data_IF_486621643288
#
_entry.id   IF_486621643288
#
_cell.length_a   1.000
_cell.length_b   1.000
_cell.length_c   1.000
_cell.angle_alpha   90.00
_cell.angle_beta   90.00
_cell.angle_gamma   90.00
#
_symmetry.space_group_name_H-M   'P 1'
#
loop_
_entity.id
_entity.type
_entity.pdbx_description
1 polymer ?
#
# COMPACT_ATOMS: atom_id res chain seq x y z
N UNK A 1 10.97 33.66 44.95
CA UNK A 1 9.44 33.46 45.02
C UNK A 1 8.31 34.19 45.21
N UNK A 2 8.40 34.78 46.16
CA UNK A 2 7.04 35.78 46.61
C UNK A 2 6.92 36.88 46.37
N UNK A 3 8.30 37.14 45.55
CA UNK A 3 8.68 38.45 44.99
C UNK A 3 7.84 38.79 43.70
N UNK A 4 8.25 37.81 43.06
CA UNK A 4 7.45 37.41 41.67
C UNK A 4 6.30 37.36 41.57
N UNK A 5 5.74 36.45 42.35
CA UNK A 5 4.03 36.35 42.42
C UNK A 5 3.64 37.90 42.56
N UNK A 6 4.33 38.53 43.97
CA UNK A 6 3.56 40.05 43.78
C UNK A 6 3.96 40.73 43.05
N UNK A 7 4.88 40.71 41.72
CA UNK A 7 4.86 41.34 40.75
C UNK A 7 3.96 41.25 39.63
N UNK A 8 3.57 39.92 39.21
CA UNK A 8 2.65 39.01 38.69
C UNK A 8 1.19 39.39 39.16
N UNK A 9 1.51 39.83 40.27
CA UNK A 9 -0.26 40.06 40.41
C UNK A 9 -0.45 42.22 40.50
N UNK A 10 0.41 42.51 40.62
CA UNK A 10 0.24 43.62 40.57
C UNK A 10 0.21 44.40 38.91
N UNK A 11 0.54 43.74 37.98
CA UNK A 11 0.44 43.48 36.31
C UNK A 11 -0.36 42.69 36.03
N UNK A 12 -1.89 42.56 36.94
CA UNK A 12 -2.60 41.21 36.40
C UNK A 12 -3.09 41.06 34.78
N UNK A 13 -3.35 42.78 34.18
CA UNK A 13 -3.50 42.57 32.82
C UNK A 13 -2.48 42.23 31.71
N UNK A 14 -1.17 42.55 32.27
CA UNK A 14 -0.22 42.31 30.89
C UNK A 14 -0.18 40.61 31.20
N UNK A 15 0.39 40.40 32.32
CA UNK A 15 0.27 38.78 32.93
C UNK A 15 -0.60 37.82 32.29
N UNK A 16 -1.97 38.26 32.04
CA UNK A 16 -3.37 37.48 31.35
C UNK A 16 -2.27 37.51 30.20
N UNK A 17 -2.23 38.29 29.37
CA UNK A 17 -2.05 39.18 27.99
C UNK A 17 -0.96 37.85 27.28
N UNK A 18 0.03 37.90 28.60
CA UNK A 18 1.09 37.13 28.30
C UNK A 18 0.68 35.55 28.25
N UNK A 19 -0.25 35.38 29.09
CA UNK A 19 -0.36 33.29 29.37
C UNK A 19 -1.65 33.44 28.08
N UNK A 20 -2.13 34.39 27.69
CA UNK A 20 -3.17 33.99 27.27
C UNK A 20 -2.49 33.61 25.63
N UNK A 21 -1.19 34.52 24.66
CA UNK A 21 -0.29 34.60 23.85
C UNK A 21 0.38 33.03 23.94
N UNK A 22 0.88 32.93 24.87
CA UNK A 22 1.57 31.70 25.70
C UNK A 22 0.53 30.34 25.31
N UNK A 23 -0.48 30.49 25.30
CA UNK A 23 -1.57 29.22 25.43
C UNK A 23 -2.18 29.19 23.91
N UNK A 24 -2.83 30.42 23.72
CA UNK A 24 -2.92 30.35 21.93
C UNK A 24 -1.91 29.58 21.19
N UNK A 25 -0.30 29.83 21.37
CA UNK A 25 0.47 29.57 20.49
C UNK A 25 1.01 27.80 20.65
N UNK A 26 0.46 27.60 21.58
CA UNK A 26 0.84 25.90 21.81
C UNK A 26 -0.57 25.24 21.55
N UNK A 27 -1.07 25.62 21.74
CA UNK A 27 -2.46 25.37 20.83
C UNK A 27 -2.51 25.11 19.53
N UNK A 28 -2.16 26.42 18.83
CA UNK A 28 -1.93 26.28 17.54
C UNK A 28 -0.69 25.31 16.65
N UNK A 29 0.40 25.35 17.87
CA UNK A 29 1.00 24.03 17.18
C UNK A 29 0.69 22.81 17.53
N UNK A 30 -0.07 22.38 18.72
CA UNK A 30 -0.68 21.25 18.95
C UNK A 30 -1.87 20.76 17.69
N UNK A 31 -2.21 22.04 17.85
CA UNK A 31 -3.54 21.40 16.55
C UNK A 31 -2.94 21.34 14.98
N UNK A 32 -1.63 21.98 14.43
CA UNK A 32 -1.30 21.62 13.40
C UNK A 32 -0.62 20.24 13.42
N UNK A 33 0.28 19.54 14.64
CA UNK A 33 0.96 18.69 14.66
C UNK A 33 -0.29 17.49 14.79
N UNK A 34 -1.69 17.47 15.46
CA UNK A 34 -2.57 16.77 15.36
C UNK A 34 -3.23 16.42 14.10
N UNK A 35 -3.75 17.61 13.36
CA UNK A 35 -4.26 17.58 12.13
C UNK A 35 -3.11 16.69 11.34
N UNK A 36 -1.82 17.02 11.11
CA UNK A 36 -1.05 16.08 10.08
C UNK A 36 -0.91 14.94 10.55
N UNK A 37 -0.53 14.28 11.89
CA UNK A 37 -0.51 13.08 12.30
C UNK A 37 -2.13 12.20 11.85
N UNK A 38 -2.88 13.25 12.00
CA UNK A 38 -4.13 12.64 11.69
C UNK A 38 -4.35 12.41 10.14
N UNK A 39 -4.42 13.10 9.65
CA UNK A 39 -3.94 12.87 8.18
C UNK A 39 -3.41 12.18 7.22
N UNK A 40 -2.17 12.12 7.97
CA UNK A 40 -1.04 11.14 7.42
C UNK A 40 -1.92 9.50 7.97
N UNK A 41 -2.51 9.42 8.95
CA UNK A 41 -2.91 8.29 9.56
C UNK A 41 -4.15 7.70 8.44
N UNK A 42 -4.91 8.51 8.24
CA UNK A 42 -6.13 8.29 7.00
C UNK A 42 -5.64 7.88 6.00
N UNK A 43 -4.54 8.37 5.43
CA UNK A 43 -4.10 8.07 4.33
C UNK A 43 -3.52 7.32 3.88
N UNK A 44 -2.61 6.45 4.90
CA UNK A 44 -2.15 5.04 5.64
C UNK A 44 -3.87 3.96 5.09
N UNK A 45 -4.46 4.26 6.01
CA UNK A 45 -5.79 3.24 6.22
C UNK A 45 -6.52 2.99 4.72
N UNK A 46 -6.72 4.27 3.94
CA UNK A 46 -6.90 4.66 2.53
C UNK A 46 -6.03 3.54 1.49
N UNK A 47 -4.92 3.92 1.79
CA UNK A 47 -3.98 3.28 0.63
C UNK A 47 -3.98 1.70 1.20
N UNK A 48 -3.69 1.38 2.17
CA UNK A 48 -3.82 0.09 2.97
C UNK A 48 -5.00 -0.54 2.83
N UNK A 49 -6.23 0.18 2.07
CA UNK A 49 -7.08 -0.58 2.01
C UNK A 49 -7.34 -0.83 0.28
N UNK A 50 -7.00 -0.26 -0.47
CA UNK A 50 -6.78 -0.47 -1.57
C UNK A 50 -5.84 -0.86 -2.58
N UNK A 51 -4.53 -1.12 -1.85
CA UNK A 51 -3.11 -1.57 -2.20
C UNK A 51 -2.81 -2.47 -1.18
N UNK A 52 -3.21 -3.01 -0.14
CA UNK A 52 -2.89 -3.72 0.99
C UNK A 52 -2.09 -2.77 1.75
N UNK A 53 -1.92 -3.90 2.97
CA UNK A 53 -0.64 -2.95 4.24
C UNK A 53 0.52 -3.92 4.17
N UNK A 54 0.93 -4.42 3.22
CA UNK A 54 2.43 -5.17 2.53
C UNK A 54 3.37 -3.36 2.65
N UNK A 55 4.45 -3.81 3.19
CA UNK A 55 5.59 -3.12 2.74
C UNK A 55 7.05 -3.03 1.91
N UNK A 56 7.31 -4.58 2.25
CA UNK A 56 7.84 -5.09 0.96
C UNK A 56 7.82 -6.49 0.55
N UNK A 57 8.06 -6.54 -0.72
CA UNK A 57 7.54 -7.70 -1.59
C UNK A 57 9.04 -8.35 -2.00
N UNK A 58 8.77 -9.84 -2.52
CA UNK A 58 9.80 -10.43 -2.99
C UNK A 58 9.31 -11.49 -4.16
N UNK A 59 9.97 -11.30 -5.22
CA UNK A 59 9.54 -12.03 -6.68
C UNK A 59 10.55 -13.46 -6.80
N UNK A 60 9.60 -14.68 -7.80
CA UNK A 60 10.82 -15.35 -7.85
C UNK A 60 11.23 -16.24 -7.11
N UNK A 61 10.32 -16.26 -5.61
CA UNK A 61 10.76 -17.34 -4.43
C UNK A 61 10.89 -18.83 -4.86
N UNK A 62 11.92 -19.65 -4.47
CA UNK A 62 11.61 -20.76 -4.65
C UNK A 62 10.88 -21.42 -2.99
N UNK A 63 10.65 -22.63 -3.25
CA UNK A 63 10.07 -22.98 -1.88
C UNK A 63 10.25 -22.75 -0.29
N UNK A 64 12.28 -23.28 -0.34
CA UNK A 64 12.68 -22.48 0.69
C UNK A 64 12.89 -21.41 1.01
N UNK A 65 13.25 -20.23 0.54
CA UNK A 65 12.78 -19.00 0.77
C UNK A 65 11.38 -18.80 1.38
N UNK A 66 10.29 -19.40 0.66
CA UNK A 66 9.07 -18.67 1.16
C UNK A 66 8.94 -19.55 3.04
N UNK A 67 9.57 -20.36 2.72
CA UNK A 67 9.54 -20.68 4.31
C UNK A 67 10.33 -20.28 5.47
N UNK A 68 11.40 -19.67 4.83
CA UNK A 68 12.44 -18.93 5.33
C UNK A 68 11.72 -17.47 5.55
N UNK A 69 11.27 -16.83 4.53
CA UNK A 69 10.54 -15.83 4.93
C UNK A 69 9.05 -16.16 5.97
N UNK A 70 8.51 -16.80 5.74
CA UNK A 70 6.99 -17.09 6.51
C UNK A 70 7.31 -17.52 8.16
N UNK A 71 8.48 -18.02 8.28
CA UNK A 71 8.61 -18.29 9.87
C UNK A 71 9.61 -17.12 10.41
N UNK A 72 9.96 -15.82 9.73
CA UNK A 72 10.90 -14.48 10.55
C UNK A 72 9.99 -13.98 10.90
N UNK A 73 10.33 -13.62 12.21
CA UNK A 73 9.57 -13.04 13.26
C UNK A 73 9.72 -11.37 13.01
N UNK A 74 10.50 -10.89 11.95
CA UNK A 74 10.25 -9.46 11.53
C UNK A 74 9.14 -9.23 11.12
N UNK A 75 7.93 -10.22 10.26
CA UNK A 75 6.99 -9.91 9.69
C UNK A 75 5.95 -10.43 10.62
N UNK A 76 4.72 -9.36 10.68
CA UNK A 76 3.29 -9.79 11.50
C UNK A 76 2.75 -10.82 10.18
N UNK A 77 2.33 -10.37 9.19
CA UNK A 77 1.71 -11.15 8.47
C UNK A 77 2.40 -11.36 6.96
N UNK A 78 2.25 -12.49 6.04
CA UNK A 78 2.79 -12.68 4.96
C UNK A 78 1.65 -13.36 4.19
N UNK A 79 1.71 -12.92 2.53
CA UNK A 79 1.24 -13.31 1.35
C UNK A 79 1.30 -13.33 0.49
N UNK A 80 0.98 -14.83 -0.16
CA UNK A 80 1.90 -15.78 -1.21
C UNK A 80 0.69 -15.96 -2.56
N UNK A 81 1.29 -15.06 -3.37
CA UNK A 81 0.99 -15.26 -4.55
C UNK A 81 2.11 -16.32 -5.25
N UNK A 82 0.87 -17.47 -6.15
CA UNK A 82 1.93 -18.51 -7.11
C UNK A 82 1.03 -18.46 -8.52
N UNK A 83 1.70 -17.79 -9.25
CA UNK A 83 1.36 -17.79 -10.60
C UNK A 83 1.34 -18.78 -11.01
N UNK A 84 0.03 -19.65 -11.81
CA UNK A 84 0.03 -20.65 -12.48
C UNK A 84 0.48 -20.64 -14.36
N UNK A 85 -0.66 -18.97 -14.83
CA UNK A 85 -0.47 -19.14 -16.02
C UNK A 85 -0.78 -17.38 -16.56
N UNK A 86 -0.91 -17.26 -17.57
CA UNK A 86 -1.57 -16.26 -18.29
C UNK A 86 -2.45 -16.68 -19.20
N UNK A 87 -3.71 -15.89 -19.02
CA UNK A 87 -4.77 -16.38 -19.70
C UNK A 87 -5.21 -15.42 -21.13
N UNK A 88 -5.27 -15.68 -22.24
CA UNK A 88 -6.27 -14.70 -23.03
C UNK A 88 -7.37 -14.94 -23.36
N UNK A 89 -8.60 -13.59 -22.91
CA UNK A 89 -10.03 -14.22 -22.75
C UNK A 89 -10.36 -14.11 -24.09
N UNK A 90 -9.70 -12.92 -24.91
CA UNK A 90 -10.77 -12.23 -25.87
C UNK A 90 -9.09 -12.03 -26.95
N UNK A 91 -9.40 -12.69 -28.56
CA UNK A 91 -8.71 -12.53 -29.36
C UNK A 91 -8.26 -11.09 -30.23
N UNK A 92 -9.42 -10.84 -30.36
CA UNK A 92 -9.87 -9.29 -31.23
C UNK A 92 -9.33 -8.20 -30.29
N UNK A 93 -9.65 -8.18 -28.91
CA UNK A 93 -9.68 -7.03 -28.11
C UNK A 93 -8.52 -7.68 -26.87
N UNK A 94 -7.26 -8.19 -27.24
CA UNK A 94 -6.37 -9.32 -26.47
C UNK A 94 -6.63 -8.50 -24.81
N UNK A 95 -7.28 -9.21 -24.12
CA UNK A 95 -7.42 -9.29 -22.38
C UNK A 95 -6.84 -10.40 -22.07
N UNK A 96 -5.30 -10.11 -21.03
CA UNK A 96 -4.97 -11.17 -20.24
C UNK A 96 -5.48 -11.08 -18.93
N UNK A 97 -5.02 -12.10 -18.32
CA UNK A 97 -5.64 -12.40 -16.84
C UNK A 97 -4.71 -13.57 -16.48
N UNK A 98 -4.47 -12.91 -15.11
CA UNK A 98 -3.09 -14.02 -14.71
C UNK A 98 -3.91 -15.05 -13.88
N UNK A 99 -3.58 -16.51 -13.63
CA UNK A 99 -4.07 -17.34 -13.17
C UNK A 99 -3.09 -17.36 -11.82
N UNK A 100 -3.88 -17.21 -11.10
CA UNK A 100 -3.33 -17.82 -9.40
C UNK A 100 -3.22 -18.89 -8.72
N UNK A 101 -3.32 -19.14 -8.03
CA UNK A 101 -2.61 -20.72 -6.66
C UNK A 101 -3.79 -20.43 -5.46
N UNK A 102 -4.66 -20.26 -5.25
CA UNK A 102 -5.12 -20.24 -4.15
C UNK A 102 -4.56 -21.38 -2.87
N UNK A 103 -3.39 -21.19 -2.32
CA UNK A 103 -2.75 -21.95 -1.01
C UNK A 103 -3.30 -21.51 0.16
N UNK A 104 -3.26 -20.78 0.74
CA UNK A 104 -3.40 -20.30 2.01
C UNK A 104 -4.51 -18.76 1.18
N UNK A 105 -4.74 -18.83 1.11
CA UNK A 105 -5.33 -16.78 0.57
C UNK A 105 -6.64 -17.46 0.93
N UNK A 106 -7.23 -18.32 0.70
CA UNK A 106 -8.85 -18.70 1.24
C UNK A 106 -9.64 -18.14 2.63
N UNK A 107 -8.50 -17.48 3.42
CA UNK A 107 -8.75 -16.83 4.47
C UNK A 107 -8.82 -15.38 4.58
N UNK A 108 -8.14 -15.08 3.19
CA UNK A 108 -8.39 -13.40 2.91
C UNK A 108 -8.81 -12.37 2.20
N UNK A 109 -9.32 -13.76 1.23
CA UNK A 109 -10.18 -13.35 -0.37
C UNK A 109 -11.69 -13.11 0.57
N UNK A 110 -12.43 -12.71 0.95
CA UNK A 110 -13.67 -12.83 1.30
C UNK A 110 -14.38 -12.70 -0.02
N UNK A 111 -15.05 -14.15 -0.16
CA UNK A 111 -15.89 -14.07 -0.98
C UNK A 111 -17.10 -13.55 -1.51
N UNK A 112 -17.75 -12.59 -1.87
CA UNK A 112 -19.06 -11.69 -1.93
C UNK A 112 -20.31 -13.19 -2.56
N UNK A 113 -19.97 -13.96 -3.33
CA UNK A 113 -21.02 -15.12 -3.70
C UNK A 113 -19.87 -16.19 -4.44
N UNK A 114 -20.76 -17.74 -4.12
CA UNK A 114 -20.24 -18.78 -4.45
C UNK A 114 -19.45 -19.47 -3.31
N UNK A 115 -18.44 -20.63 -3.54
CA UNK A 115 -17.62 -20.95 -3.02
C UNK A 115 -16.01 -21.06 -3.43
N UNK A 116 -15.01 -21.40 -2.88
CA UNK A 116 -13.79 -21.08 -3.11
C UNK A 116 -13.76 -22.66 -4.02
N UNK A 117 -12.61 -22.36 -4.85
CA UNK A 117 -11.80 -23.41 -6.08
C UNK A 117 -11.94 -24.31 -5.44
N UNK A 118 -12.38 -25.56 -5.36
CA UNK A 118 -11.82 -27.16 -5.00
C UNK A 118 -10.66 -28.15 -6.00
N UNK A 119 -10.44 -27.38 -7.21
CA UNK A 119 -9.59 -27.77 -7.86
C UNK A 119 -9.14 -27.37 -9.44
N UNK A 120 -7.77 -27.30 -9.96
CA UNK A 120 -7.38 -26.75 -10.75
C UNK A 120 -8.37 -26.15 -12.19
N UNK A 121 -9.45 -26.46 -12.36
CA UNK A 121 -11.22 -26.06 -13.34
C UNK A 121 -11.68 -25.17 -13.01
N UNK A 122 -11.43 -25.24 -11.11
CA UNK A 122 -12.53 -24.34 -10.81
C UNK A 122 -11.98 -22.69 -10.37
N UNK A 123 -12.83 -21.56 -10.87
CA UNK A 123 -12.11 -20.36 -11.02
C UNK A 123 -13.02 -19.27 -10.04
N UNK A 124 -12.36 -18.88 -9.44
CA UNK A 124 -13.15 -17.58 -8.52
C UNK A 124 -12.39 -16.20 -9.49
N UNK A 125 -13.12 -15.24 -9.80
CA UNK A 125 -13.20 -13.82 -10.71
C UNK A 125 -13.43 -12.75 -9.75
N UNK A 126 -13.00 -11.86 -10.17
CA UNK A 126 -13.16 -10.69 -9.36
C UNK A 126 -14.50 -9.77 -9.73
N UNK A 127 -15.35 -9.15 -9.00
CA UNK A 127 -16.31 -8.16 -9.07
C UNK A 127 -16.36 -7.58 -10.49
N UNK A 128 -15.45 -6.97 -10.48
CA UNK A 128 -14.98 -6.19 -12.05
C UNK A 128 -15.31 -6.75 -13.23
N UNK A 129 -14.81 -8.11 -13.04
CA UNK A 129 -14.73 -8.79 -14.26
C UNK A 129 -15.97 -9.64 -14.87
N UNK A 130 -16.80 -9.53 -13.70
CA UNK A 130 -18.05 -10.05 -13.46
C UNK A 130 -18.96 -8.86 -14.02
N UNK A 131 -19.00 -7.98 -13.56
CA UNK A 131 -19.37 -6.71 -14.23
C UNK A 131 -19.63 -6.40 -15.64
N UNK A 132 -18.14 -6.44 -15.93
CA UNK A 132 -17.73 -6.21 -17.44
C UNK A 132 -18.24 -7.40 -18.47
N UNK A 133 -18.39 -8.20 -18.43
CA UNK A 133 -18.49 -9.80 -18.62
C UNK A 133 -19.73 -10.06 -18.68
N UNK A 134 -20.19 -10.10 -17.82
CA UNK A 134 -21.91 -10.48 -17.26
C UNK A 134 -22.01 -11.65 -16.88
N UNK A 135 -20.85 -12.40 -16.18
CA UNK A 135 -20.76 -14.15 -16.08
C UNK A 135 -21.32 -13.95 -14.37
N UNK A 136 -21.48 -15.25 -14.55
CA UNK A 136 -22.36 -15.60 -12.91
C UNK A 136 -21.40 -16.66 -12.63
N UNK A 137 -21.37 -16.93 -11.17
CA UNK A 137 -21.04 -18.25 -10.44
C UNK A 137 -21.68 -19.47 -11.22
N UNK A 138 -21.58 -20.14 -11.61
CA UNK A 138 -21.58 -21.88 -12.32
C UNK A 138 -21.56 -21.12 -13.59
N UNK A 139 -21.15 -19.93 -14.15
CA UNK A 139 -21.04 -20.34 -15.90
C UNK A 139 -19.50 -20.87 -16.24
N UNK A 140 -19.35 -21.32 -17.08
CA UNK A 140 -18.30 -21.70 -17.92
C UNK A 140 -17.55 -20.71 -18.61
N UNK A 141 -16.03 -20.34 -18.57
CA UNK A 141 -15.17 -19.63 -19.06
C UNK A 141 -14.08 -20.42 -20.36
N UNK A 142 -14.25 -20.19 -21.31
CA UNK A 142 -13.59 -20.90 -22.20
C UNK A 142 -11.67 -19.71 -22.77
N UNK A 143 -11.12 -20.11 -22.19
CA UNK A 143 -9.84 -19.01 -22.69
C UNK A 143 -8.61 -19.69 -23.21
N UNK A 144 -7.60 -18.89 -23.80
CA UNK A 144 -5.98 -19.63 -24.23
C UNK A 144 -5.30 -19.76 -22.86
N UNK A 145 -4.26 -20.76 -22.60
CA UNK A 145 -3.28 -20.71 -21.45
C UNK A 145 -2.02 -20.63 -22.36
N UNK A 146 -1.45 -20.16 -21.51
CA UNK A 146 0.06 -20.29 -21.71
C UNK A 146 0.35 -18.84 -22.38
N UNK A 147 -0.42 -17.91 -22.49
CA UNK A 147 -0.09 -16.77 -23.21
C UNK A 147 0.93 -15.84 -21.99
N UNK A 148 2.12 -15.04 -23.14
CA UNK A 148 3.09 -14.39 -22.54
C UNK A 148 2.60 -12.75 -22.98
N UNK A 149 2.46 -12.30 -21.98
CA UNK A 149 1.86 -10.89 -21.45
C UNK A 149 3.36 -9.85 -22.19
N UNK A 150 3.28 -9.38 -23.41
CA UNK A 150 4.22 -8.85 -23.52
C UNK A 150 3.95 -6.88 -23.68
N UNK A 151 4.61 -6.89 -22.69
CA UNK A 151 4.51 -5.42 -22.04
C UNK A 151 3.44 -4.46 -22.73
N UNK A 152 2.88 -3.30 -21.79
CA UNK A 152 1.94 -2.49 -22.13
C UNK A 152 1.29 -1.87 -22.86
N UNK A 153 1.96 -2.14 -24.35
CA UNK A 153 2.29 -1.60 -25.70
C UNK A 153 2.19 -2.29 -26.53
N UNK A 154 0.72 -2.31 -26.90
CA UNK A 154 0.72 -2.57 -28.49
C UNK A 154 1.33 -4.17 -29.23
N UNK A 155 0.25 -4.76 -29.07
CA UNK A 155 0.65 -6.45 -29.72
C UNK A 155 0.64 -5.91 -31.13
N UNK A 156 1.92 -6.24 -31.76
CA UNK A 156 2.32 -6.18 -33.21
C UNK A 156 1.17 -7.25 -33.86
N UNK A 157 0.73 -6.85 -35.25
CA UNK A 157 0.18 -8.44 -36.33
C UNK A 157 0.79 -9.54 -35.85
N UNK A 158 2.30 -9.46 -35.78
CA UNK A 158 2.69 -11.07 -35.48
C UNK A 158 2.65 -11.45 -34.69
N UNK A 159 2.71 -11.10 -33.23
CA UNK A 159 2.25 -11.78 -32.11
C UNK A 159 0.71 -12.42 -32.01
N UNK A 160 -0.08 -11.79 -32.37
CA UNK A 160 -1.11 -12.38 -32.43
C UNK A 160 -1.23 -13.52 -33.47
N UNK A 161 -0.65 -13.81 -34.44
CA UNK A 161 -0.22 -15.15 -35.23
C UNK A 161 -0.01 -15.99 -33.99
N UNK A 162 0.57 -16.04 -33.11
CA UNK A 162 1.62 -17.07 -32.06
C UNK A 162 0.72 -17.14 -30.88
N UNK A 163 -0.83 -16.54 -30.92
CA UNK A 163 -1.89 -16.64 -29.76
C UNK A 163 -2.90 -17.49 -30.67
N UNK A 164 -2.84 -17.88 -32.05
CA UNK A 164 -3.90 -18.54 -32.57
C UNK A 164 -3.44 -20.01 -32.20
N UNK A 165 -2.00 -20.72 -32.13
CA UNK A 165 -1.96 -21.81 -31.74
C UNK A 165 -1.73 -22.02 -30.18
N UNK A 166 -1.85 -21.38 -29.20
CA UNK A 166 -2.41 -21.34 -28.13
C UNK A 166 -3.42 -22.53 -27.26
N UNK A 167 -3.29 -23.20 -26.24
CA UNK A 167 -4.20 -24.46 -26.39
C UNK A 167 -5.32 -23.57 -25.41
N UNK A 168 -6.57 -24.60 -25.64
CA UNK A 168 -7.71 -23.70 -24.67
C UNK A 168 -8.24 -24.68 -23.66
N UNK A 169 -8.76 -24.06 -22.38
CA UNK A 169 -8.90 -24.83 -21.63
C UNK A 169 -10.28 -23.83 -20.95
N UNK A 170 -11.07 -24.82 -20.54
CA UNK A 170 -12.98 -24.41 -19.96
C UNK A 170 -12.85 -24.25 -18.55
N UNK A 171 -12.92 -23.26 -17.70
CA UNK A 171 -12.99 -23.14 -16.57
C UNK A 171 -14.59 -23.11 -15.71
N UNK A 172 -14.80 -23.54 -14.74
CA UNK A 172 -15.84 -23.60 -13.92
C UNK A 172 -16.08 -22.29 -13.15
N UNK A 173 -16.78 -20.98 -13.41
CA UNK A 173 -16.80 -19.93 -12.18
C UNK A 173 -17.56 -20.50 -11.03
N UNK A 174 -16.69 -20.75 -9.91
CA UNK A 174 -17.45 -21.19 -8.60
C UNK A 174 -17.67 -19.97 -8.08
N UNK A 175 -17.01 -18.77 -7.87
CA UNK A 175 -17.11 -17.84 -6.65
C UNK A 175 -16.49 -16.31 -7.55
N UNK A 176 -17.43 -15.60 -7.10
CA UNK A 176 -16.85 -13.64 -6.99
C UNK A 176 -16.47 -12.99 -5.71
N UNK A 177 -15.10 -12.56 -5.97
CA UNK A 177 -14.36 -11.87 -5.07
C UNK A 177 -14.61 -10.58 -5.08
N UNK A 178 -14.36 -9.26 -4.09
CA UNK A 178 -14.46 -8.11 -4.31
C UNK A 178 -13.28 -7.69 -5.30
N UNK A 179 -13.20 -6.63 -5.92
CA UNK A 179 -12.26 -5.88 -6.46
C UNK A 179 -11.23 -5.47 -5.84
N UNK A 180 -11.78 -4.85 -4.22
CA UNK A 180 -10.65 -4.17 -3.89
C UNK A 180 -10.19 -4.68 -2.39
N UNK A 181 -9.51 -5.69 -2.51
CA UNK A 181 -9.57 -6.25 -0.65
C UNK A 181 -7.91 -7.07 -1.04
N UNK A 182 -7.09 -6.79 -2.79
CA UNK A 182 -5.79 -7.28 -2.28
C UNK A 182 -4.99 -6.36 -3.17
N UNK A 183 -3.20 -6.37 -3.07
CA UNK A 183 -2.48 -5.34 -3.77
C UNK A 183 -3.29 -5.25 -5.23
N UNK A 184 -3.11 -4.38 -5.10
CA UNK A 184 -3.14 -3.16 -6.78
C UNK A 184 -3.26 -3.77 -7.90
N UNK A 185 -2.01 -4.29 -8.30
CA UNK A 185 -1.25 -4.99 -9.58
C UNK A 185 -1.75 -5.81 -9.98
N UNK A 186 -2.39 -6.84 -9.07
CA UNK A 186 -3.30 -8.26 -10.06
C UNK A 186 -4.92 -7.73 -10.07
N UNK A 187 -5.50 -6.46 -9.76
CA UNK A 187 -6.84 -6.62 -9.27
C UNK A 187 -8.01 -6.94 -9.96
N UNK A 188 -7.94 -6.11 -11.58
CA UNK A 188 -8.69 -6.12 -12.48
C UNK A 188 -8.34 -7.90 -13.43
N UNK A 189 -7.28 -8.08 -13.66
CA UNK A 189 -6.45 -9.60 -14.41
C UNK A 189 -6.51 -10.56 -13.74
N UNK A 190 -6.73 -10.84 -12.51
CA UNK A 190 -6.54 -12.13 -11.96
C UNK A 190 -7.71 -13.22 -11.63
N UNK A 191 -7.64 -14.25 -11.91
CA UNK A 191 -8.49 -15.30 -12.16
C UNK A 191 -7.89 -16.45 -10.45
N UNK A 192 -8.74 -17.13 -9.52
CA UNK A 192 -7.99 -17.63 -8.93
C UNK A 192 -7.94 -19.43 -8.69
N UNK A 193 -6.94 -20.02 -8.59
CA UNK A 193 -7.35 -21.74 -8.46
C UNK A 193 -6.91 -22.28 -7.66
N UNK A 194 -7.50 -23.36 -7.35
CA UNK A 194 -6.92 -24.65 -6.10
C UNK A 194 -5.89 -25.53 -6.90
N UNK A 195 -5.10 -26.18 -6.29
CA UNK A 195 -4.73 -27.12 -6.17
C UNK A 195 -3.76 -27.71 -7.71
N UNK A 196 -2.93 -26.97 -8.80
CA UNK A 196 -2.19 -26.26 -9.60
C UNK A 196 -0.87 -27.25 -9.47
N UNK A 197 -0.16 -28.44 -10.17
CA UNK A 197 0.98 -28.77 -9.95
C UNK A 197 1.81 -27.86 -10.90
N UNK A 198 1.38 -27.02 -11.18
CA UNK A 198 2.43 -25.99 -12.34
C UNK A 198 2.56 -25.03 -11.84
N UNK A 199 2.91 -24.24 -11.04
CA UNK A 199 4.04 -22.95 -10.67
C UNK A 199 4.92 -22.09 -11.27
N UNK A 200 4.81 -21.23 -12.41
CA UNK A 200 5.77 -20.28 -13.00
C UNK A 200 6.86 -19.67 -12.26
N UNK A 201 5.94 -18.86 -11.24
CA UNK A 201 6.76 -17.88 -10.16
C UNK A 201 5.99 -17.85 -8.81
N UNK A 202 6.64 -17.43 -7.89
CA UNK A 202 6.09 -17.09 -6.96
C UNK A 202 6.41 -15.84 -5.96
N UNK A 203 5.72 -14.91 -5.69
CA UNK A 203 5.92 -13.71 -4.85
C UNK A 203 4.81 -13.66 -3.72
N UNK A 204 6.03 -12.97 -2.68
CA UNK A 204 5.49 -12.95 -1.19
C UNK A 204 5.30 -11.22 -1.05
N UNK A 205 4.12 -11.00 -0.60
CA UNK A 205 3.76 -9.78 -0.17
C UNK A 205 3.94 -9.92 1.42
N UNK A 206 4.95 -9.04 2.25
CA UNK A 206 5.07 -9.12 3.27
C UNK A 206 4.98 -7.60 4.24
N UNK A 207 4.26 -7.76 5.85
CA UNK A 207 3.59 -6.57 6.76
C UNK A 207 4.99 -6.97 7.55
N UNK A 208 5.33 -5.92 7.26
CA UNK A 208 6.68 -5.62 8.84
C UNK A 208 5.84 -5.15 10.70
N UNK A 209 6.27 -6.22 11.44
CA UNK A 209 6.27 -5.58 12.69
C UNK A 209 6.00 -4.23 13.02
N UNK A 210 7.27 -3.99 12.92
CA UNK A 210 7.82 -2.06 12.72
C UNK A 210 8.16 -1.60 11.32
N UNK A 211 7.81 -0.25 11.26
CA UNK A 211 8.23 0.10 9.65
C UNK A 211 9.38 1.69 10.10
N UNK A 212 10.37 1.49 10.01
CA UNK A 212 11.33 2.31 10.14
C UNK A 212 12.15 2.65 9.02
N UNK A 213 12.90 3.86 9.00
CA UNK A 213 14.04 4.46 7.55
C UNK A 213 14.80 2.78 7.19
N UNK A 214 15.05 2.05 7.84
CA UNK A 214 16.13 0.90 7.74
C UNK A 214 15.52 -0.14 6.55
N UNK A 215 13.92 -0.05 6.49
CA UNK A 215 13.39 -0.94 5.57
C UNK A 215 13.60 -0.98 4.30
N UNK A 216 14.77 -0.29 3.50
CA UNK A 216 14.84 -0.47 2.26
C UNK A 216 16.56 -1.28 2.74
N UNK A 217 17.57 -1.11 3.13
CA UNK A 217 18.54 -1.99 3.57
C UNK A 217 18.24 -3.04 4.43
N UNK A 218 17.41 -3.06 5.41
CA UNK A 218 16.82 -4.62 5.84
C UNK A 218 16.50 -5.85 4.87
N UNK A 219 15.40 -4.83 3.78
CA UNK A 219 14.76 -5.69 2.95
C UNK A 219 16.00 -6.09 1.45
N UNK A 220 17.27 -5.27 1.60
CA UNK A 220 17.95 -5.86 0.71
C UNK A 220 18.89 -6.85 1.15
N UNK A 221 18.76 -7.06 2.81
CA UNK A 221 19.92 -7.97 3.32
C UNK A 221 18.76 -8.91 3.62
N UNK A 222 17.96 -9.29 3.62
CA UNK A 222 17.12 -9.83 3.85
C UNK A 222 17.33 -11.04 2.12
N UNK A 223 17.07 -10.39 1.11
CA UNK A 223 17.58 -10.59 -0.11
C UNK A 223 18.57 -11.32 -0.25
N UNK A 224 20.30 -10.01 0.27
CA UNK A 224 21.33 -11.24 -0.05
C UNK A 224 21.14 -12.21 0.69
N UNK A 225 21.01 -12.53 1.96
CA UNK A 225 20.83 -13.58 2.85
C UNK A 225 20.25 -15.14 2.27
N UNK A 226 19.03 -14.65 1.53
CA UNK A 226 18.09 -15.68 1.60
C UNK A 226 18.95 -16.24 -0.13
N UNK A 227 19.65 -15.20 -1.07
CA UNK A 227 20.16 -15.48 -2.38
C UNK A 227 18.79 -15.42 -3.22
N UNK A 228 18.04 -14.22 -3.08
CA UNK A 228 17.09 -13.41 -3.76
C UNK A 228 17.89 -12.21 -4.65
N UNK A 229 17.44 -12.75 -6.06
CA UNK A 229 17.88 -11.15 -6.68
C UNK A 229 17.46 -9.80 -6.23
N UNK A 230 18.54 -8.75 -6.25
CA UNK A 230 17.62 -7.46 -6.39
C UNK A 230 16.94 -7.26 -7.01
N UNK A 231 16.51 -7.23 -8.17
CA UNK A 231 15.60 -7.05 -8.88
C UNK A 231 14.27 -7.23 -8.96
N UNK A 232 14.12 -8.24 -7.70
CA UNK A 232 13.06 -9.15 -7.88
C UNK A 232 12.54 -8.78 -5.92
N UNK A 233 13.00 -7.02 -5.79
CA UNK A 233 12.37 -7.02 -4.33
C UNK A 233 11.72 -5.43 -4.90
N UNK A 234 10.13 -6.09 -4.07
CA UNK A 234 9.70 -4.12 -4.35
C UNK A 234 9.05 -4.02 -2.91
N UNK A 235 8.99 -2.80 -2.72
CA UNK A 235 8.68 -1.94 -1.65
C UNK A 235 7.33 -0.98 -2.11
N UNK A 236 6.29 -1.07 -1.41
CA UNK A 236 4.82 -0.13 -1.15
C UNK A 236 5.33 1.49 -1.31
N UNK A 237 5.92 1.78 -2.00
CA UNK A 237 6.27 2.79 -2.11
C UNK A 237 5.31 3.88 -1.66
N UNK A 238 3.98 3.93 -1.82
CA UNK A 238 2.75 4.79 -1.67
C UNK A 238 2.66 5.07 0.14
N UNK A 239 2.64 3.24 0.40
CA UNK A 239 2.29 3.40 1.69
C UNK A 239 3.83 3.75 2.88
N UNK A 240 4.42 3.66 2.69
CA UNK A 240 6.02 4.23 2.68
C UNK A 240 6.04 5.68 3.14
N UNK A 241 5.41 6.58 2.41
CA UNK A 241 5.51 7.18 2.14
C UNK A 241 4.15 8.43 3.09
N UNK A 242 3.63 7.63 3.02
CA UNK A 242 2.96 8.25 4.39
C UNK A 242 3.32 7.09 5.88
N UNK A 243 4.22 6.75 5.86
CA UNK A 243 5.55 6.46 6.86
C UNK A 243 6.67 7.33 7.31
N UNK A 244 6.35 8.35 6.62
CA UNK A 244 7.79 9.52 5.82
C UNK A 244 8.82 8.63 5.42
N UNK A 245 8.65 7.62 5.22
CA UNK A 245 10.14 7.07 4.59
C UNK A 245 9.74 6.82 2.75
N UNK A 246 11.26 7.02 2.31
CA UNK A 246 11.42 6.87 1.10
C UNK A 246 12.49 6.78 0.93
N UNK A 247 13.08 6.23 -0.17
CA UNK A 247 14.53 6.23 -1.26
C UNK A 247 14.53 6.90 -2.05
N UNK A 248 13.62 7.97 -2.00
CA UNK A 248 13.78 9.15 -3.05
C UNK A 248 14.49 10.27 -2.60
N UNK A 249 15.53 10.68 -2.81
CA UNK A 249 16.17 12.05 -2.39
C UNK A 249 15.38 13.08 -2.59
N UNK A 250 14.73 13.10 -3.47
CA UNK A 250 13.84 14.66 -4.23
C UNK A 250 12.86 14.15 -2.95
N UNK A 251 11.95 13.58 -2.81
CA UNK A 251 10.80 13.55 -2.13
C UNK A 251 11.37 13.74 -0.73
N UNK A 252 12.31 13.14 -0.20
CA UNK A 252 12.92 13.64 1.42
C UNK A 252 13.10 15.03 1.59
N UNK A 253 13.83 15.70 0.19
CA UNK A 253 13.55 16.83 0.70
C UNK A 253 13.04 17.47 0.09
N UNK A 254 11.85 17.77 -0.73
CA UNK A 254 10.75 18.42 -0.70
C UNK A 254 9.17 18.23 0.70
N UNK A 255 9.94 17.46 1.30
CA UNK A 255 9.24 16.64 2.51
C UNK A 255 9.38 17.96 3.44
N UNK A 256 11.16 17.45 3.79
CA UNK A 256 11.83 18.62 4.76
C UNK A 256 11.76 20.05 4.68
N UNK A 257 11.65 19.93 3.11
CA UNK A 257 11.51 21.59 2.89
C UNK A 257 9.74 22.14 3.61
N UNK A 258 9.17 21.70 2.98
CA UNK A 258 7.56 21.68 3.40
C UNK A 258 7.56 21.79 4.97
N UNK A 259 7.94 20.85 5.51
CA UNK A 259 8.16 20.90 7.10
C UNK A 259 8.62 22.11 7.93
N UNK A 260 9.74 22.26 7.10
CA UNK A 260 10.38 23.98 7.71
C UNK A 260 9.70 24.72 7.37
N UNK A 261 9.20 25.27 6.11
CA UNK A 261 8.03 26.18 6.10
C UNK A 261 6.84 26.42 7.29
N UNK A 262 6.17 25.01 7.65
CA UNK A 262 5.38 25.38 8.25
C UNK A 262 5.74 25.87 9.58
N UNK A 263 6.88 24.99 10.45
CA UNK A 263 7.52 25.66 11.24
C UNK A 263 7.84 27.17 11.43
N UNK A 264 8.16 27.73 10.11
CA UNK A 264 8.84 29.25 9.83
C UNK A 264 7.43 29.76 10.21
N UNK A 265 5.79 29.43 9.97
CA UNK A 265 5.22 29.93 10.08
C UNK A 265 4.62 29.83 11.19
N UNK A 266 4.58 28.78 12.17
CA UNK A 266 4.29 28.88 13.13
C UNK A 266 5.00 29.71 13.87
N UNK A 267 6.43 29.66 13.59
CA UNK A 267 7.62 30.33 14.63
C UNK A 267 7.24 32.23 14.75
N UNK A 268 6.71 32.53 13.19
CA UNK A 268 6.30 33.82 12.74
C UNK A 268 4.84 34.43 13.98
N UNK A 269 4.23 33.49 13.61
CA UNK A 269 2.81 33.72 14.40
C UNK A 269 2.97 34.17 15.58
N UNK A 270 3.77 32.92 16.45
CA UNK A 270 4.01 32.76 18.24
C UNK A 270 4.54 33.94 18.65
N UNK A 271 5.47 34.52 17.41
CA UNK A 271 6.31 35.78 17.92
C UNK A 271 5.39 37.24 17.65
N UNK A 272 4.38 37.20 16.76
CA UNK A 272 3.51 37.63 16.25
C UNK A 272 2.41 38.21 17.49
N UNK A 273 2.11 37.43 18.24
CA UNK A 273 1.21 37.17 19.16
C UNK A 273 1.93 37.78 20.74
N UNK A 274 2.90 37.31 20.65
CA UNK A 274 4.17 37.48 22.21
C UNK A 274 4.05 39.18 21.84
N UNK A 275 4.55 39.24 21.00
CA UNK A 275 5.01 40.96 20.78
C UNK A 275 3.40 41.76 20.68
N UNK A 276 2.28 41.60 20.30
CA UNK A 276 1.06 42.12 20.39
C UNK A 276 0.71 42.19 21.90
N UNK A 277 1.35 41.25 22.28
CA UNK A 277 0.99 41.08 24.13
C UNK A 277 1.89 42.35 24.63
N UNK A 278 3.26 42.39 24.43
CA UNK A 278 4.08 43.46 25.10
C UNK A 278 3.89 44.48 24.55
N UNK A 279 3.57 45.00 23.69
CA UNK A 279 2.77 46.33 22.62
C UNK A 279 1.67 47.11 23.49
N UNK A 280 0.82 45.86 23.32
CA UNK A 280 -0.35 46.53 24.24
C UNK A 280 -0.02 46.49 25.82
N UNK A 281 0.41 46.23 26.57
CA UNK A 281 1.32 46.67 27.91
C UNK A 281 2.13 47.37 28.00
N UNK A 282 3.08 47.92 26.79
CA UNK A 282 3.70 49.21 26.86
C UNK A 282 3.12 50.16 26.80
N UNK A 283 1.70 50.36 25.99
CA UNK A 283 0.86 51.61 25.71
C UNK A 283 -0.37 51.76 26.35
N UNK A 284 -0.87 51.22 27.35
CA UNK A 284 -1.39 51.13 28.69
C UNK A 284 -0.32 51.86 29.70
N UNK A 285 0.96 52.39 29.65
CA UNK A 285 1.81 53.08 30.81
C UNK A 285 1.37 54.39 30.29
#
# INVERSE_FOLDING_TARGET
NKLTLKQLLANKKRTVVTIVGIIISVAMFTAVTTFVTSFMEMMRLEVSSYDGSWHVAYDNLTSQQIDSLKNDDAYQNSVLFQKIDTLLIDENNPIFIELNQLDNYSKEIKLLKGNYPANSNEIIISKYYQTQNGVKVGDEITVKTGATQISDKFIETEQLESTAALPVKTFNVVGIYPSTDLVQESYYNSFYTANSSSIISSKMYLTLNHVDNDIFDNGSNTAQSLGIDSGDISYHQNLLYYYGISNNDGFNQAMMTAVGIVVVIIMIGSIGLIYNAFAISLNER
#
